data_IF_299977839073
#
_entry.id   IF_299977839073
#
_cell.length_a   1.000
_cell.length_b   1.000
_cell.length_c   1.000
_cell.angle_alpha   90.00
_cell.angle_beta   90.00
_cell.angle_gamma   90.00
#
_symmetry.space_group_name_H-M   'P 1'
#
loop_
_entity.id
_entity.type
_entity.pdbx_description
1 polymer ?
#
# COMPACT_ATOMS: atom_id res chain seq x y z
N UNK A 1 -21.39 13.50 -3.36
CA UNK A 1 -20.61 12.06 -3.15
C UNK A 1 -19.57 11.54 -4.45
N UNK A 2 -18.52 11.85 -4.11
CA UNK A 2 -17.47 11.54 -5.38
C UNK A 2 -18.56 9.89 -5.89
N UNK A 3 -18.74 10.02 -7.21
CA UNK A 3 -18.83 8.60 -7.65
C UNK A 3 -18.02 7.72 -7.18
N UNK A 4 -18.55 6.31 -6.71
CA UNK A 4 -17.74 5.25 -6.87
C UNK A 4 -17.97 4.38 -7.91
N UNK A 5 -16.55 5.07 -8.76
CA UNK A 5 -15.81 4.31 -9.59
C UNK A 5 -15.41 2.68 -9.73
N UNK A 6 -15.92 1.68 -9.84
CA UNK A 6 -15.88 0.59 -9.09
C UNK A 6 -14.70 0.19 -10.00
N UNK A 7 -14.30 0.32 -11.66
CA UNK A 7 -13.89 0.36 -12.71
C UNK A 7 -11.93 0.89 -11.73
N UNK A 8 -12.17 1.98 -11.87
CA UNK A 8 -10.60 2.65 -11.22
C UNK A 8 -10.26 2.13 -9.93
N UNK A 9 -11.63 1.59 -9.36
CA UNK A 9 -11.02 1.15 -7.99
C UNK A 9 -10.40 -0.30 -7.74
N UNK A 10 -11.08 -1.04 -8.72
CA UNK A 10 -10.34 -2.48 -8.97
C UNK A 10 -9.11 -2.49 -9.40
N UNK A 11 -9.02 -1.14 -10.72
CA UNK A 11 -7.30 -1.42 -11.06
C UNK A 11 -6.36 -1.16 -9.81
N UNK A 12 -6.64 0.05 -8.94
CA UNK A 12 -6.30 0.46 -7.90
C UNK A 12 -5.60 -0.98 -6.87
N UNK A 13 -6.89 -1.53 -6.51
CA UNK A 13 -6.77 -2.86 -5.64
C UNK A 13 -5.96 -4.07 -6.55
N UNK A 14 -5.97 -3.99 -7.75
CA UNK A 14 -5.53 -4.79 -8.57
C UNK A 14 -3.62 -4.31 -8.79
N UNK A 15 -3.59 -3.18 -8.61
CA UNK A 15 -1.98 -2.81 -8.30
C UNK A 15 -1.09 -2.88 -7.03
N UNK A 16 -2.19 -2.67 -5.98
CA UNK A 16 -1.78 -3.05 -4.35
C UNK A 16 -1.52 -4.64 -4.30
N UNK A 17 -2.35 -5.47 -4.75
CA UNK A 17 -2.45 -6.63 -5.00
C UNK A 17 -0.48 -6.98 -5.69
N UNK A 18 -0.80 -6.94 -6.95
CA UNK A 18 0.45 -7.18 -7.34
C UNK A 18 1.74 -6.57 -7.10
N UNK A 19 1.99 -5.22 -5.91
CA UNK A 19 2.99 -4.53 -5.62
C UNK A 19 3.03 -5.63 -4.66
N UNK A 20 2.14 -6.25 -3.34
CA UNK A 20 2.34 -7.18 -2.36
C UNK A 20 2.88 -8.69 -2.56
N UNK A 21 2.93 -8.78 -4.02
CA UNK A 21 3.10 -10.20 -4.60
C UNK A 21 4.36 -9.95 -4.67
N UNK A 22 4.86 -8.89 -5.48
CA UNK A 22 5.76 -8.71 -5.64
C UNK A 22 7.13 -8.63 -4.48
N UNK A 23 6.28 -7.65 -3.52
CA UNK A 23 7.26 -7.63 -1.88
C UNK A 23 7.34 -8.95 -1.35
N UNK A 24 6.81 -9.71 -1.42
CA UNK A 24 7.21 -11.12 -0.82
C UNK A 24 7.81 -11.78 -1.74
N UNK A 25 7.66 -11.67 -2.59
CA UNK A 25 9.30 -12.54 -3.53
C UNK A 25 10.15 -12.41 -3.32
N UNK A 26 10.41 -10.68 -3.81
CA UNK A 26 11.71 -10.21 -3.07
C UNK A 26 12.39 -10.32 -1.72
N UNK A 27 11.46 -9.88 -1.13
CA UNK A 27 11.90 -10.35 0.41
C UNK A 27 11.88 -11.83 0.65
N UNK A 28 11.08 -13.21 0.50
CA UNK A 28 11.97 -14.33 0.30
C UNK A 28 13.26 -14.32 -0.45
N UNK A 29 13.64 -13.81 -1.29
CA UNK A 29 14.95 -14.10 -1.94
C UNK A 29 15.98 -12.67 -1.80
N UNK A 30 16.18 -12.47 0.03
CA UNK A 30 16.72 -11.92 0.22
C UNK A 30 16.81 -9.66 -0.19
N UNK A 31 15.98 -9.97 -1.06
CA UNK A 31 16.59 -8.65 -2.31
C UNK A 31 15.89 -7.01 -1.67
N UNK A 32 16.45 -6.91 -0.06
CA UNK A 32 15.73 -5.88 0.37
C UNK A 32 15.18 -4.67 -0.41
N UNK A 33 16.50 -4.31 -1.18
CA UNK A 33 16.04 -3.49 -2.04
C UNK A 33 14.82 -3.53 -3.21
N UNK A 34 14.64 -4.19 -3.15
CA UNK A 34 13.65 -4.22 -4.51
C UNK A 34 11.99 -4.67 -3.45
N UNK A 35 12.26 -4.97 -2.02
CA UNK A 35 11.15 -5.30 -0.82
C UNK A 35 11.08 -3.58 -0.82
N UNK A 36 11.85 -2.89 -0.52
CA UNK A 36 11.43 -1.40 -0.14
C UNK A 36 10.93 -1.09 -1.26
N UNK A 37 11.47 -0.95 -2.45
CA UNK A 37 10.59 -0.65 -3.31
C UNK A 37 9.14 -0.83 -4.10
N UNK A 38 9.01 -2.13 -3.64
CA UNK A 38 7.47 -2.62 -3.63
C UNK A 38 6.86 -1.93 -2.76
N UNK A 39 7.34 -2.20 -1.22
CA UNK A 39 6.95 -1.52 -0.20
C UNK A 39 5.69 -0.63 -0.22
N UNK A 40 7.07 0.29 -0.70
CA UNK A 40 6.70 2.36 -1.55
C UNK A 40 5.44 2.33 -2.26
N UNK A 41 5.86 1.54 -3.43
CA UNK A 41 4.67 1.17 -4.21
C UNK A 41 3.26 1.01 -3.85
N UNK A 42 3.29 0.28 -3.14
CA UNK A 42 2.12 0.27 -2.16
C UNK A 42 1.59 0.64 -1.02
N UNK A 43 2.32 1.67 -0.69
CA UNK A 43 2.02 3.30 0.00
C UNK A 43 1.44 4.12 -0.85
N UNK A 44 1.95 4.15 -2.18
CA UNK A 44 1.69 5.65 -3.07
C UNK A 44 0.29 5.00 -3.49
N UNK A 45 0.27 3.64 -4.05
CA UNK A 45 -0.85 3.38 -4.46
C UNK A 45 -2.33 2.42 -3.86
N UNK A 46 -1.80 2.61 -2.70
CA UNK A 46 -3.06 2.91 -1.43
C UNK A 46 -3.54 4.06 -0.93
N UNK A 47 -2.37 5.08 -1.08
CA UNK A 47 -3.09 6.42 -0.94
C UNK A 47 -4.49 6.83 -1.65
N UNK A 48 -5.52 7.29 -0.85
CA UNK A 48 -6.56 7.80 -1.41
C UNK A 48 -6.52 9.60 -0.89
N UNK A 49 -6.70 10.30 -1.88
CA UNK A 49 -6.48 11.85 -1.64
C UNK A 49 -7.97 12.38 -1.34
N UNK A 50 -7.97 12.25 0.29
CA UNK A 50 -8.70 13.27 0.97
C UNK A 50 -8.89 14.85 1.01
N UNK A 51 -7.57 14.98 0.40
CA UNK A 51 -7.32 16.94 -0.41
C UNK A 51 -6.48 15.77 -1.22
N UNK A 52 -6.28 17.18 -2.58
CA UNK A 52 -4.88 17.13 -4.14
C UNK A 52 -3.94 17.04 -3.23
N UNK A 53 -3.10 16.08 -3.07
CA UNK A 53 -1.30 16.60 -2.93
C UNK A 53 -0.84 16.78 -4.01
N UNK A 54 -0.59 17.87 -3.40
CA UNK A 54 0.46 19.11 -4.69
C UNK A 54 1.85 17.81 -5.38
N UNK A 55 2.36 17.70 -6.67
CA UNK A 55 3.20 16.88 -6.96
C UNK A 55 4.27 16.67 -6.09
N UNK A 56 4.22 17.31 -5.32
CA UNK A 56 5.58 16.96 -4.84
C UNK A 56 5.84 15.82 -3.53
N UNK A 57 6.43 14.76 -4.20
CA UNK A 57 8.18 14.22 -3.04
C UNK A 57 8.26 13.03 -3.68
N UNK A 58 9.27 13.21 -4.95
CA UNK A 58 10.03 12.06 -5.13
C UNK A 58 11.51 12.37 -4.45
N UNK A 59 12.18 12.57 -3.22
CA UNK A 59 13.20 12.22 -2.33
C UNK A 59 12.49 11.02 -1.36
N UNK A 60 13.45 9.76 -2.17
CA UNK A 60 13.49 8.54 -1.46
C UNK A 60 14.86 8.78 -0.15
N UNK A 61 14.20 8.98 0.67
CA UNK A 61 15.23 8.54 1.89
C UNK A 61 16.13 7.16 1.78
N UNK A 62 17.36 7.33 1.40
CA UNK A 62 17.74 5.91 1.13
C UNK A 62 18.64 5.11 2.08
N UNK A 63 17.56 5.56 3.13
CA UNK A 63 17.71 4.49 4.61
C UNK A 63 17.53 2.60 4.32
N UNK A 64 18.87 1.97 4.45
CA UNK A 64 18.30 0.58 4.46
C UNK A 64 17.44 0.20 4.81
N UNK A 65 16.29 -0.72 4.49
CA UNK A 65 15.48 -1.32 5.21
C UNK A 65 15.84 -2.49 6.09
N UNK A 66 15.74 -2.69 7.26
CA UNK A 66 15.71 -3.43 8.13
C UNK A 66 14.62 -4.58 7.83
N UNK A 67 15.37 -6.19 7.80
CA UNK A 67 14.83 -7.20 7.64
C UNK A 67 13.54 -6.94 8.41
N UNK A 68 13.33 -7.18 9.61
CA UNK A 68 12.17 -6.84 11.06
C UNK A 68 11.50 -5.53 10.15
N UNK A 69 11.98 -4.58 10.18
CA UNK A 69 10.90 -3.56 9.15
C UNK A 69 10.02 -3.96 8.07
N UNK A 70 10.80 -4.43 7.34
CA UNK A 70 10.05 -5.06 5.94
C UNK A 70 9.02 -6.32 6.51
N UNK A 71 9.35 -7.28 7.26
CA UNK A 71 8.16 -8.58 7.64
C UNK A 71 7.52 -7.75 8.80
N UNK A 72 7.86 -6.74 9.44
CA UNK A 72 6.42 -6.43 10.49
C UNK A 72 5.83 -5.57 9.14
N UNK A 73 6.44 -4.93 8.44
CA UNK A 73 5.14 -4.17 7.44
C UNK A 73 4.22 -4.48 6.34
N UNK A 74 5.21 -6.30 5.89
CA UNK A 74 4.07 -7.11 5.31
C UNK A 74 2.65 -7.83 6.02
N UNK A 75 3.66 -8.50 7.09
CA UNK A 75 2.35 -8.57 8.16
C UNK A 75 1.10 -7.50 8.71
N UNK A 76 1.66 -6.68 9.05
CA UNK A 76 0.65 -5.63 9.30
C UNK A 76 -0.57 -4.89 7.91
N UNK A 77 0.22 -5.33 6.87
CA UNK A 77 -0.60 -4.34 5.79
C UNK A 77 -1.70 -5.38 5.00
N UNK A 78 -1.04 -7.32 5.63
CA UNK A 78 -1.80 -8.31 4.80
C UNK A 78 -3.66 -8.31 5.41
N UNK A 79 -4.00 -7.98 6.71
CA UNK A 79 -5.22 -7.84 7.65
C UNK A 79 -6.33 -6.91 6.03
N UNK A 80 -5.97 -5.46 6.26
CA UNK A 80 -5.76 -4.26 5.79
C UNK A 80 -6.57 -4.50 4.01
N UNK A 81 -5.25 -5.34 3.27
CA UNK A 81 -5.76 -5.64 2.32
C UNK A 81 -6.87 -6.84 2.06
N UNK A 82 -7.04 -7.41 2.81
CA UNK A 82 -8.01 -8.87 2.48
C UNK A 82 -9.43 -7.79 2.91
N UNK A 83 -9.00 -6.56 3.26
CA UNK A 83 -10.75 -6.30 3.98
C UNK A 83 -11.24 -5.03 2.95
N UNK A 84 -10.19 -4.77 2.13
CA UNK A 84 -10.21 -3.69 1.21
C UNK A 84 -10.80 -4.40 -0.29
N UNK A 85 -10.03 -5.56 -0.66
CA UNK A 85 -10.83 -6.45 -1.42
C UNK A 85 -12.33 -7.23 -1.22
N UNK A 86 -12.42 -7.13 -0.07
CA UNK A 86 -14.10 -7.78 0.43
C UNK A 86 -15.24 -6.64 0.27
N UNK A 87 -14.13 -5.19 0.57
CA UNK A 87 -15.38 -3.72 0.84
C UNK A 87 -15.45 -3.73 -0.94
N UNK A 88 -14.40 -3.79 -2.06
CA UNK A 88 -14.68 -3.73 -3.05
C UNK A 88 -15.53 -4.40 -4.05
N UNK A 89 -15.73 -5.89 -3.36
CA UNK A 89 -16.61 -7.07 -3.83
C UNK A 89 -18.16 -6.27 -2.85
N UNK A 90 -18.67 -6.13 -1.74
CA UNK A 90 -20.12 -5.61 -1.32
C UNK A 90 -20.19 -4.00 -1.58
N UNK A 91 -18.86 -3.52 -2.37
CA UNK A 91 -19.35 -2.03 -2.92
C UNK A 91 -19.29 -1.28 -1.29
N UNK A 92 -18.73 -1.47 -0.40
CA UNK A 92 -18.45 -0.21 0.70
C UNK A 92 -17.66 0.30 0.53
N UNK A 93 -17.63 1.17 0.08
CA UNK A 93 -16.82 2.49 -0.16
C UNK A 93 -16.06 2.70 1.03
N UNK A 94 -16.99 3.39 1.68
CA UNK A 94 -15.96 3.58 3.63
C UNK A 94 -15.19 2.70 4.10
N UNK A 95 -15.27 1.56 3.92
CA UNK A 95 -14.89 0.19 4.47
C UNK A 95 -13.55 -0.07 3.43
N UNK A 96 -13.93 0.16 2.58
CA UNK A 96 -12.48 0.56 1.20
C UNK A 96 -11.61 1.30 1.36
N UNK A 97 -12.11 2.69 1.77
CA UNK A 97 -11.17 3.63 1.84
C UNK A 97 -10.87 3.84 3.48
N UNK A 98 -11.24 3.19 4.16
CA UNK A 98 -10.37 3.24 5.56
C UNK A 98 -9.43 1.82 5.44
N UNK A 99 -9.40 1.13 4.69
CA UNK A 99 -8.56 -0.09 4.90
C UNK A 99 -7.69 0.67 3.74
N UNK A 100 -7.63 1.01 2.53
CA UNK A 100 -6.45 1.79 1.85
C UNK A 100 -5.68 2.61 2.67
N UNK A 101 -6.21 3.70 3.37
CA UNK A 101 -5.71 4.55 4.33
C UNK A 101 -5.21 3.69 5.07
N UNK A 102 -5.68 2.52 6.33
CA UNK A 102 -4.71 1.95 7.07
C UNK A 102 -3.46 1.27 6.51
N UNK A 103 -3.69 0.87 4.83
CA UNK A 103 -1.99 0.06 4.67
C UNK A 103 -1.44 1.50 4.34
N UNK A 104 -1.75 2.89 3.99
CA UNK A 104 -0.25 4.07 3.82
C UNK A 104 -0.18 4.21 5.05
N UNK A 105 -0.78 4.65 5.72
CA UNK A 105 -0.31 4.89 7.28
C UNK A 105 0.47 4.11 8.19
N UNK A 106 0.57 2.50 7.83
CA UNK A 106 1.26 1.37 8.36
C UNK A 106 2.86 2.02 7.67
N UNK A 107 2.89 1.61 6.32
CA UNK A 107 3.63 2.14 5.15
C UNK A 107 4.52 3.00 5.77
N UNK A 108 3.97 4.22 5.93
CA UNK A 108 4.68 5.75 6.29
C UNK A 108 5.28 5.62 7.92
N UNK A 109 4.57 4.43 8.63
CA UNK A 109 5.17 4.39 10.04
C UNK A 109 6.49 3.51 9.79
N UNK A 110 6.98 2.91 8.67
CA UNK A 110 7.90 2.19 8.88
C UNK A 110 8.90 2.59 7.85
N UNK A 111 8.68 3.89 6.89
CA UNK A 111 9.75 4.39 5.96
C UNK A 111 10.04 5.49 6.01
N UNK A 112 9.08 6.98 6.65
CA UNK A 112 9.36 8.23 7.16
C UNK A 112 9.86 8.40 8.71
N UNK A 113 10.65 7.45 9.29
CA UNK A 113 11.96 7.91 10.16
C UNK A 113 12.87 7.83 10.10
#
# INVERSE_FOLDING_TARGET
MRKFDKPALEQQINRVNFFIQEANEHFKNDDLTKTKQYLKAIEYAAYIPLRELSEEREVYHNEPLAIEKAELALQEISPYFAFARDYLHTGHARGLTHSLQAIHDILRRYFNV
#
